data_IF_746100180066
#
_entry.id   IF_746100180066
#
_cell.length_a   1.000
_cell.length_b   1.000
_cell.length_c   1.000
_cell.angle_alpha   90.00
_cell.angle_beta   90.00
_cell.angle_gamma   90.00
#
_symmetry.space_group_name_H-M   'P 1'
#
loop_
_entity.id
_entity.type
_entity.pdbx_description
1 polymer ?
#
# COMPACT_ATOMS: atom_id res chain seq x y z
N UNK A 1 -24.86 2.66 -30.35
CA UNK A 1 -24.34 3.67 -30.33
C UNK A 1 -23.18 4.31 -31.11
N UNK A 2 -23.41 5.59 -30.72
CA UNK A 2 -23.01 6.69 -31.45
C UNK A 2 -21.40 6.71 -31.00
N UNK A 3 -20.54 6.78 -32.43
CA UNK A 3 -19.18 7.14 -31.70
C UNK A 3 -18.45 7.46 -30.56
N UNK A 4 -19.29 8.77 -30.26
CA UNK A 4 -19.11 9.77 -28.93
C UNK A 4 -19.06 9.25 -27.61
N UNK A 5 -20.18 8.11 -27.78
CA UNK A 5 -20.30 7.19 -26.56
C UNK A 5 -19.49 6.12 -26.24
N UNK A 6 -18.71 5.54 -27.46
CA UNK A 6 -17.35 4.96 -27.10
C UNK A 6 -16.86 5.24 -26.57
N UNK A 7 -16.21 6.72 -27.14
CA UNK A 7 -14.66 6.85 -26.42
C UNK A 7 -15.16 7.29 -24.99
N UNK A 8 -16.12 7.63 -24.68
CA UNK A 8 -16.83 8.07 -23.29
C UNK A 8 -16.35 6.87 -22.85
N UNK A 9 -16.97 6.00 -22.77
CA UNK A 9 -16.70 4.76 -22.55
C UNK A 9 -15.19 3.89 -22.13
N UNK A 10 -14.30 4.69 -23.39
CA UNK A 10 -12.98 4.37 -22.65
C UNK A 10 -12.23 5.02 -22.17
N UNK A 11 -12.58 6.24 -22.43
CA UNK A 11 -11.85 7.20 -21.08
C UNK A 11 -12.21 6.59 -19.61
N UNK A 12 -13.58 6.47 -19.44
CA UNK A 12 -14.01 5.68 -18.45
C UNK A 12 -12.92 4.48 -17.70
N UNK A 13 -13.01 3.63 -18.64
CA UNK A 13 -12.01 2.74 -18.35
C UNK A 13 -10.32 2.54 -18.45
N UNK A 14 -10.19 3.55 -19.14
CA UNK A 14 -8.97 4.10 -18.63
C UNK A 14 -8.61 4.57 -17.27
N UNK A 15 -9.46 5.65 -16.96
CA UNK A 15 -9.13 6.00 -15.59
C UNK A 15 -9.49 4.84 -14.48
N UNK A 16 -10.25 3.81 -14.15
CA UNK A 16 -10.69 3.24 -13.37
C UNK A 16 -9.68 1.43 -13.49
N UNK A 17 -9.37 1.37 -14.67
CA UNK A 17 -8.26 -0.01 -14.59
C UNK A 17 -7.10 0.22 -13.99
N UNK A 18 -6.44 1.20 -13.43
CA UNK A 18 -5.04 1.42 -12.69
C UNK A 18 -5.43 1.50 -11.61
N UNK A 19 -6.60 2.01 -11.06
CA UNK A 19 -7.33 1.93 -9.23
C UNK A 19 -7.63 0.54 -9.05
N UNK A 20 -8.11 0.34 -9.68
CA UNK A 20 -8.06 -0.83 -9.59
C UNK A 20 -7.29 -1.96 -9.72
N UNK A 21 -6.45 -2.34 -10.49
CA UNK A 21 -4.77 -3.05 -10.41
C UNK A 21 -3.73 -2.17 -8.96
N UNK A 22 -4.06 -0.87 -8.95
CA UNK A 22 -3.26 -0.51 -7.42
C UNK A 22 -3.79 -1.43 -6.33
N UNK A 23 -4.89 -1.32 -6.18
CA UNK A 23 -5.80 -1.81 -5.08
C UNK A 23 -5.82 -3.41 -5.37
N UNK A 24 -5.71 -4.03 -5.82
CA UNK A 24 -5.05 -5.36 -5.95
C UNK A 24 -4.12 -6.02 -5.98
N UNK A 25 -3.04 -4.96 -6.26
CA UNK A 25 -1.84 -5.28 -5.15
C UNK A 25 -1.36 -4.77 -3.83
N UNK A 26 -2.47 -3.92 -3.49
CA UNK A 26 -2.19 -3.20 -2.39
C UNK A 26 -2.95 -4.58 -1.46
N UNK A 27 -3.89 -4.89 -1.55
CA UNK A 27 -5.15 -6.68 -1.00
C UNK A 27 -3.87 -7.42 -1.36
N UNK A 28 -2.86 -7.99 -1.97
CA UNK A 28 -1.94 -9.05 -2.12
C UNK A 28 -1.04 -9.34 -1.16
N UNK A 29 -0.18 -7.53 -0.94
CA UNK A 29 0.80 -7.46 -0.50
C UNK A 29 -0.07 -7.13 1.27
N UNK A 30 -1.06 -7.10 1.86
CA UNK A 30 -1.59 -7.49 3.24
C UNK A 30 -1.71 -8.94 3.26
N UNK A 31 -2.50 -9.60 2.31
CA UNK A 31 -2.51 -10.99 2.54
C UNK A 31 -1.74 -11.89 3.13
N UNK A 32 -0.07 -11.12 1.77
CA UNK A 32 1.22 -12.17 1.71
C UNK A 32 1.48 -11.83 3.33
N UNK A 33 1.65 -10.67 4.08
CA UNK A 33 2.24 -10.33 5.20
C UNK A 33 1.34 -10.81 6.68
N UNK A 34 0.00 -11.15 6.91
CA UNK A 34 -1.08 -11.81 7.46
C UNK A 34 -0.86 -13.45 7.18
N UNK A 35 -0.20 -13.84 6.33
CA UNK A 35 0.02 -15.23 5.98
C UNK A 35 1.20 -15.35 6.56
N UNK A 36 2.50 -14.30 6.67
CA UNK A 36 3.90 -14.72 7.53
C UNK A 36 3.91 -14.32 8.79
N UNK A 37 2.89 -13.77 9.26
CA UNK A 37 2.84 -13.28 10.40
C UNK A 37 2.03 -14.48 11.23
N UNK A 38 1.11 -15.09 10.45
CA UNK A 38 0.22 -16.58 11.31
C UNK A 38 1.16 -17.56 10.84
N UNK A 39 2.14 -17.72 10.28
CA UNK A 39 3.21 -18.88 10.15
C UNK A 39 4.09 -18.81 10.99
N UNK A 40 4.81 -17.34 11.67
CA UNK A 40 6.16 -16.97 12.08
C UNK A 40 5.21 -16.79 13.66
N UNK A 41 4.29 -16.73 14.01
CA UNK A 41 3.52 -16.32 15.37
C UNK A 41 4.58 -14.61 15.77
N UNK A 42 4.28 -13.60 14.69
CA UNK A 42 4.94 -12.20 14.20
C UNK A 42 3.80 -11.50 14.37
N UNK A 43 4.05 -9.69 14.82
CA UNK A 43 2.89 -9.03 14.22
C UNK A 43 4.48 -8.70 13.02
N UNK A 44 4.07 -8.28 12.12
CA UNK A 44 5.09 -7.74 11.19
C UNK A 44 4.85 -6.26 10.76
N UNK A 45 4.97 -4.94 11.05
CA UNK A 45 4.90 -3.84 11.07
C UNK A 45 5.45 -3.49 9.88
N UNK A 46 5.74 -2.47 8.73
CA UNK A 46 6.22 -2.29 7.68
C UNK A 46 6.27 -0.80 7.40
N UNK A 47 6.97 -0.13 7.45
CA UNK A 47 7.78 1.04 7.18
C UNK A 47 8.34 0.83 6.25
N UNK A 48 7.41 1.34 4.43
CA UNK A 48 7.86 1.13 3.50
C UNK A 48 7.74 2.60 2.54
N UNK A 49 8.57 3.16 2.47
CA UNK A 49 8.99 4.26 1.82
C UNK A 49 9.08 4.81 0.65
N UNK A 50 8.72 3.84 -0.30
CA UNK A 50 9.20 3.69 -1.70
C UNK A 50 8.58 4.59 -2.45
N UNK A 51 9.07 5.35 -3.89
CA UNK A 51 8.33 5.79 -4.68
C UNK A 51 7.73 4.82 -5.80
N UNK A 52 6.25 4.69 -5.19
CA UNK A 52 5.58 3.83 -6.32
C UNK A 52 5.67 4.93 -7.67
N UNK A 53 6.20 4.70 -8.60
CA UNK A 53 5.59 5.25 -9.71
C UNK A 53 4.30 5.51 -10.64
N UNK A 54 3.37 6.40 -9.60
CA UNK A 54 2.52 6.69 -10.08
C UNK A 54 1.43 7.22 -10.89
N UNK A 55 2.31 7.01 -12.53
CA UNK A 55 2.06 7.17 -13.97
C UNK A 55 2.51 9.06 -13.77
N UNK A 56 2.05 8.90 -15.14
CA UNK A 56 2.45 10.66 -15.69
C UNK A 56 2.02 12.10 -14.81
N UNK A 57 1.73 11.52 -13.53
CA UNK A 57 1.04 12.53 -12.87
C UNK A 57 1.65 12.44 -11.52
N UNK A 58 2.54 11.00 -11.37
CA UNK A 58 3.36 10.89 -10.04
C UNK A 58 4.72 11.18 -10.07
N UNK A 59 5.31 12.01 -10.85
CA UNK A 59 6.77 12.62 -10.76
C UNK A 59 6.81 13.56 -9.77
N UNK A 60 6.01 14.51 -9.39
CA UNK A 60 6.19 15.57 -8.14
C UNK A 60 6.53 14.86 -6.50
N UNK A 61 5.71 13.70 -6.41
CA UNK A 61 5.10 13.41 -4.88
C UNK A 61 6.94 13.03 -4.41
N UNK A 62 7.61 13.43 -4.05
CA UNK A 62 8.49 13.59 -3.13
C UNK A 62 8.01 12.66 -1.42
N UNK A 63 7.75 11.46 -1.70
CA UNK A 63 7.23 11.22 -0.02
C UNK A 63 8.99 11.22 0.77
N UNK A 64 8.85 11.86 1.75
CA UNK A 64 10.25 11.34 3.09
C UNK A 64 9.34 10.87 4.27
N UNK A 65 9.91 9.88 5.00
CA UNK A 65 9.77 9.22 6.07
C UNK A 65 9.27 10.27 6.87
N UNK A 66 8.26 10.75 7.38
CA UNK A 66 7.76 12.02 8.29
C UNK A 66 7.93 11.16 9.77
N UNK A 67 7.27 12.44 10.50
CA UNK A 67 7.05 12.15 12.13
C UNK A 67 5.67 11.21 12.37
N UNK A 68 4.99 11.36 11.74
CA UNK A 68 3.84 10.60 11.59
C UNK A 68 4.02 9.35 11.39
N UNK A 69 4.80 9.00 10.14
CA UNK A 69 4.78 7.55 9.97
C UNK A 69 5.37 6.77 11.11
N UNK A 70 6.26 7.46 11.40
CA UNK A 70 7.03 6.70 12.95
C UNK A 70 6.27 6.85 14.72
N UNK A 71 5.15 7.48 13.95
CA UNK A 71 3.99 7.67 15.31
C UNK A 71 2.71 6.14 15.17
N UNK A 72 2.66 6.18 14.00
CA UNK A 72 2.06 4.86 13.58
C UNK A 72 2.68 3.38 13.64
N UNK A 73 4.00 3.82 13.52
CA UNK A 73 4.49 2.54 13.81
C UNK A 73 4.53 2.19 15.32
N UNK A 74 4.71 3.50 16.32
CA UNK A 74 5.04 3.45 17.50
C UNK A 74 3.31 2.81 18.35
N UNK A 75 2.52 3.70 17.38
CA UNK A 75 0.84 3.17 17.62
C UNK A 75 0.66 1.19 17.50
N UNK A 76 1.27 0.87 16.41
CA UNK A 76 1.57 -0.26 15.99
C UNK A 76 1.71 -1.87 16.85
N UNK A 77 3.33 -0.84 17.96
CA UNK A 77 3.91 -1.63 18.64
C UNK A 77 3.56 -1.52 20.01
N UNK A 78 2.40 -0.54 20.28
CA UNK A 78 2.13 -0.50 21.49
C UNK A 78 0.06 -1.34 21.65
N UNK A 79 0.30 -1.36 20.01
CA UNK A 79 -1.22 -2.11 20.11
C UNK A 79 -1.11 -3.73 20.04
N UNK A 80 0.29 -3.99 20.41
CA UNK A 80 0.83 -5.30 19.66
C UNK A 80 0.62 -6.01 21.47
N UNK A 81 0.58 -7.14 21.45
CA UNK A 81 0.33 -7.91 22.74
C UNK A 81 2.09 -7.74 23.30
N UNK A 82 2.09 -7.81 24.59
CA UNK A 82 3.28 -7.66 25.08
C UNK A 82 3.93 -9.60 24.89
N UNK A 83 3.44 -10.53 24.46
CA UNK A 83 3.98 -11.90 24.25
C UNK A 83 4.25 -12.10 22.50
N UNK A 84 3.60 -10.67 22.16
CA UNK A 84 3.96 -11.23 20.66
C UNK A 84 5.33 -10.58 19.76
N UNK A 85 6.57 -11.39 19.49
CA UNK A 85 7.40 -10.58 19.02
C UNK A 85 6.71 -9.79 17.80
N UNK A 86 7.75 -8.56 17.37
CA UNK A 86 7.59 -7.86 16.34
C UNK A 86 8.74 -8.24 15.63
N UNK A 87 8.58 -8.03 13.91
CA UNK A 87 9.29 -7.93 12.71
C UNK A 87 8.90 -6.66 12.22
N UNK A 88 10.21 -5.94 12.13
CA UNK A 88 9.98 -5.00 11.85
C UNK A 88 10.75 -4.67 10.35
N UNK A 89 9.83 -4.25 9.50
CA UNK A 89 10.43 -3.85 8.29
C UNK A 89 10.83 -2.73 7.50
N UNK A 90 11.98 -2.14 7.45
CA UNK A 90 11.88 -1.04 6.92
C UNK A 90 12.70 -0.98 5.47
N UNK A 91 12.24 -0.10 4.63
CA UNK A 91 12.63 0.34 3.18
C UNK A 91 12.64 1.43 2.35
N UNK A 92 13.52 2.02 2.23
CA UNK A 92 13.91 3.32 2.08
C UNK A 92 13.96 2.99 0.18
#
# INVERSE_FOLDING_TARGET
>A
MDGSSLWILFLFIFIIVPQMKQQMIKWRRINALRNCEKRRGTRIITLIHRQESMGFWGMFSRNFINIEDSEEVLRAIRLTSDDTPIDLIVHT
#
